data_IF_172628095829
#
_entry.id   IF_172628095829
#
_cell.length_a   1.000
_cell.length_b   1.000
_cell.length_c   1.000
_cell.angle_alpha   90.00
_cell.angle_beta   90.00
_cell.angle_gamma   90.00
#
_symmetry.space_group_name_H-M   'P 1'
#
loop_
_entity.id
_entity.type
_entity.pdbx_description
1 polymer ?
#
# COMPACT_ATOMS: atom_id res chain seq x y z
N UNK A 1 4.17 28.04 -26.26
CA UNK A 1 3.87 27.07 -27.40
C UNK A 1 2.59 25.62 -26.25
N UNK A 2 1.65 25.46 -26.01
CA UNK A 2 1.30 24.17 -25.48
C UNK A 2 1.52 23.60 -25.95
N UNK A 3 2.44 22.23 -26.20
CA UNK A 3 2.50 21.08 -26.47
C UNK A 3 1.08 20.52 -25.82
N UNK A 4 0.45 19.71 -26.69
CA UNK A 4 -0.70 18.85 -26.52
C UNK A 4 -0.12 17.64 -26.97
N UNK A 5 0.23 16.95 -25.54
CA UNK A 5 0.53 15.41 -25.64
C UNK A 5 -1.01 14.66 -25.32
N UNK A 6 -0.82 13.75 -26.11
CA UNK A 6 -2.12 12.63 -26.04
C UNK A 6 -1.78 12.45 -24.59
N UNK A 7 -3.38 12.52 -24.67
CA UNK A 7 -4.03 11.38 -23.63
C UNK A 7 -3.05 10.29 -22.73
N UNK A 8 -2.36 10.42 -21.55
CA UNK A 8 -1.11 9.49 -21.12
C UNK A 8 -1.89 8.95 -19.88
N UNK A 9 -1.81 7.55 -19.27
CA UNK A 9 -1.74 7.46 -17.55
C UNK A 9 -0.13 7.37 -17.30
N UNK A 10 0.14 7.87 -15.96
CA UNK A 10 1.15 7.45 -15.54
C UNK A 10 1.05 5.74 -14.84
N UNK A 11 2.37 5.35 -14.71
CA UNK A 11 2.59 4.26 -14.13
C UNK A 11 2.12 4.55 -12.32
N UNK A 12 1.24 3.27 -12.02
CA UNK A 12 1.49 3.67 -10.66
C UNK A 12 2.41 3.59 -9.25
N UNK A 13 3.81 3.02 -10.17
CA UNK A 13 4.83 2.22 -9.03
C UNK A 13 5.85 3.77 -9.49
N UNK A 14 6.21 3.98 -10.55
CA UNK A 14 7.14 4.93 -10.82
C UNK A 14 7.21 6.10 -10.96
N UNK A 15 5.59 6.45 -11.95
CA UNK A 15 4.85 7.68 -12.70
C UNK A 15 5.62 8.01 -13.59
N UNK A 16 6.36 6.96 -14.51
CA UNK A 16 6.69 7.06 -15.83
C UNK A 16 5.49 6.80 -16.83
N UNK A 17 5.31 7.76 -17.83
CA UNK A 17 4.21 7.60 -18.63
C UNK A 17 4.14 6.46 -19.26
N UNK A 18 2.51 6.21 -19.06
CA UNK A 18 2.24 4.79 -19.53
C UNK A 18 0.71 5.02 -20.60
N UNK A 19 0.49 4.00 -21.70
CA UNK A 19 -0.38 4.10 -22.58
C UNK A 19 -1.59 4.54 -21.61
N UNK A 20 -2.42 5.34 -22.40
CA UNK A 20 -3.74 5.41 -21.65
C UNK A 20 -4.41 4.10 -21.64
N UNK A 21 -4.90 3.69 -20.45
CA UNK A 21 -5.78 2.28 -20.04
C UNK A 21 -4.80 1.33 -19.21
N UNK A 22 -3.16 1.68 -19.70
CA UNK A 22 -2.39 0.99 -18.63
C UNK A 22 -2.22 1.46 -17.02
N UNK A 23 -1.90 0.86 -16.55
CA UNK A 23 -1.72 1.27 -14.75
C UNK A 23 0.05 0.90 -15.05
N UNK A 24 0.87 0.05 -15.59
CA UNK A 24 1.72 0.05 -15.32
C UNK A 24 2.66 0.04 -16.71
N UNK A 25 4.04 0.80 -16.77
CA UNK A 25 4.87 0.74 -17.84
C UNK A 25 5.77 -0.94 -18.06
N UNK A 26 6.10 -1.56 -16.96
CA UNK A 26 6.53 -2.70 -16.87
C UNK A 26 5.98 -3.53 -15.93
N UNK A 27 6.16 -5.17 -15.62
CA UNK A 27 5.94 -6.17 -15.09
C UNK A 27 6.71 -6.10 -13.60
N UNK A 28 7.70 -4.98 -13.76
CA UNK A 28 8.66 -5.23 -12.81
C UNK A 28 7.89 -4.38 -11.37
N UNK A 29 7.34 -3.37 -12.18
CA UNK A 29 6.78 -2.05 -11.29
C UNK A 29 5.06 -2.80 -11.08
N UNK A 30 4.74 -3.65 -11.95
CA UNK A 30 3.48 -4.28 -10.93
C UNK A 30 3.92 -5.30 -10.34
N UNK A 31 5.13 -6.10 -9.99
CA UNK A 31 5.13 -7.01 -8.82
C UNK A 31 5.70 -6.25 -7.95
N UNK A 32 6.78 -5.01 -8.29
CA UNK A 32 7.10 -4.23 -6.85
C UNK A 32 5.58 -3.91 -5.75
N UNK A 33 5.05 -3.41 -6.55
CA UNK A 33 3.78 -2.42 -6.33
C UNK A 33 2.73 -3.41 -5.02
N UNK A 34 2.47 -4.81 -6.15
CA UNK A 34 2.11 -6.25 -5.23
C UNK A 34 2.87 -6.39 -4.24
N UNK A 35 4.46 -6.59 -3.89
CA UNK A 35 4.72 -7.08 -2.90
C UNK A 35 4.66 -5.77 -1.85
N UNK A 36 5.09 -4.53 -1.92
CA UNK A 36 4.68 -3.68 -1.22
C UNK A 36 3.09 -3.60 -0.28
N UNK A 37 2.04 -3.93 -0.91
CA UNK A 37 1.06 -3.64 -0.84
C UNK A 37 0.98 -5.55 -0.18
N UNK A 38 1.92 -6.45 -0.32
CA UNK A 38 1.34 -7.24 0.62
C UNK A 38 2.01 -6.83 2.11
N UNK A 39 3.78 -6.51 1.84
CA UNK A 39 3.86 -6.41 3.15
C UNK A 39 3.44 -4.93 3.94
N UNK A 40 2.60 -4.09 3.19
CA UNK A 40 1.72 -2.87 3.94
C UNK A 40 0.23 -3.72 5.19
N UNK A 41 0.09 -4.94 3.94
CA UNK A 41 -1.29 -5.66 4.69
C UNK A 41 -0.58 -6.22 5.61
N UNK A 42 0.55 -6.91 5.87
CA UNK A 42 1.40 -7.41 7.23
C UNK A 42 1.53 -7.03 7.90
N UNK A 43 2.00 -5.73 7.95
CA UNK A 43 2.30 -5.04 9.04
C UNK A 43 1.06 -3.86 9.88
N UNK A 44 0.46 -3.68 8.71
CA UNK A 44 -1.39 -3.43 9.41
C UNK A 44 -1.48 -4.42 10.38
N UNK A 45 -2.03 -5.82 9.69
CA UNK A 45 -2.34 -6.40 10.20
C UNK A 45 -1.69 -6.73 11.67
N UNK A 46 -0.28 -6.83 11.83
CA UNK A 46 0.95 -7.07 13.24
C UNK A 46 0.33 -6.36 14.21
N UNK A 47 0.16 -5.00 13.84
CA UNK A 47 0.10 -3.85 14.12
C UNK A 47 -1.50 -3.72 15.38
N UNK A 48 -2.58 -4.11 14.60
CA UNK A 48 -3.70 -4.56 14.92
C UNK A 48 -3.88 -5.69 16.24
N UNK A 49 -2.95 -6.89 15.88
CA UNK A 49 -2.93 -7.43 16.54
C UNK A 49 -2.05 -7.48 18.09
N UNK A 50 -1.32 -6.38 17.80
CA UNK A 50 -0.49 -6.19 18.98
C UNK A 50 -0.84 -5.08 19.84
N UNK A 51 -2.42 -4.00 19.04
CA UNK A 51 -2.78 -3.34 19.97
C UNK A 51 -4.26 -3.68 20.58
N UNK A 52 -5.20 -4.98 20.03
CA UNK A 52 -5.69 -5.97 20.59
C UNK A 52 -5.49 -6.66 21.84
N UNK A 53 -3.90 -6.93 21.99
CA UNK A 53 -3.46 -7.81 22.69
C UNK A 53 -3.18 -6.63 23.84
N UNK A 54 -2.43 -5.81 23.80
CA UNK A 54 -2.42 -4.34 24.88
C UNK A 54 -3.71 -3.70 25.14
N UNK A 55 -4.55 -3.67 24.73
CA UNK A 55 -5.91 -3.74 25.09
C UNK A 55 -6.48 -5.12 26.58
N UNK A 56 -5.89 -5.98 25.90
CA UNK A 56 -6.83 -7.36 26.58
C UNK A 56 -5.95 -7.05 27.81
N UNK A 57 -4.44 -7.14 28.09
CA UNK A 57 -3.55 -7.08 29.18
C UNK A 57 -4.02 -5.81 29.56
N UNK A 58 -4.36 -4.60 29.29
CA UNK A 58 -5.00 -3.64 30.45
C UNK A 58 -5.93 -3.83 31.00
N UNK A 59 -7.08 -3.93 29.84
CA UNK A 59 -7.59 -4.71 30.65
C UNK A 59 -8.26 -5.77 31.72
N UNK A 60 -7.53 -6.53 31.50
CA UNK A 60 -7.30 -7.98 32.43
C UNK A 60 -6.78 -7.08 33.58
N UNK A 61 -5.51 -6.69 33.52
CA UNK A 61 -4.87 -6.26 34.81
C UNK A 61 -5.84 -5.10 35.92
N UNK A 62 -6.98 -4.17 35.06
CA UNK A 62 -7.67 -3.41 35.94
C UNK A 62 -9.22 -4.52 36.52
N UNK A 63 -9.01 -5.95 36.41
CA UNK A 63 -9.87 -6.71 37.22
C UNK A 63 -8.98 -7.14 38.27
N UNK A 64 -7.98 -7.40 38.05
CA UNK A 64 -7.01 -8.46 38.89
C UNK A 64 -6.33 -7.27 40.20
N UNK A 65 -6.12 -5.86 39.98
CA UNK A 65 -5.85 -5.05 41.01
C UNK A 65 -7.31 -4.34 41.20
#
# INVERSE_FOLDING_TARGET
MKVHLPDHSHCMNCGDPVIFGKEFCSSQCQLEREGEKKRVRRRNLIFYIVAIVAILFVWLYSYIL
#
